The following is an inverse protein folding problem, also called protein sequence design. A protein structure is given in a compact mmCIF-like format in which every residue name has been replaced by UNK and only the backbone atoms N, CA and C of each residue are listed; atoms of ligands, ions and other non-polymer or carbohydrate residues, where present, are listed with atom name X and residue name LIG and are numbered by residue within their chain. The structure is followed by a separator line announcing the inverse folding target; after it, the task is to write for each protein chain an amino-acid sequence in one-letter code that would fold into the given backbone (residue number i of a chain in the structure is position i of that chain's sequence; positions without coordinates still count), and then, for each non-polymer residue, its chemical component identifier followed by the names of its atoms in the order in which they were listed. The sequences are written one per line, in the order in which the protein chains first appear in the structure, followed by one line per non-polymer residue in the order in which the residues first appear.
data_IF_001377841433
#
_entry.id   IF_001377841433
#
_cell.length_a   1.000
_cell.length_b   1.000
_cell.length_c   1.000
_cell.angle_alpha   90.00
_cell.angle_beta   90.00
_cell.angle_gamma   90.00
#
_symmetry.space_group_name_H-M   'P 1'
#
loop_
_entity.id
_entity.type
_entity.pdbx_description
1 polymer ?
#
# COMPACT_ATOMS: atom_id res chain seq x y z
N UNK A 1 -32.77 9.29 1.97
CA UNK A 1 -32.12 8.01 2.39
C UNK A 1 -31.48 7.24 0.79
N UNK A 2 -29.98 6.70 1.75
CA UNK A 2 -28.65 6.88 0.68
C UNK A 2 -28.29 7.39 -0.15
N UNK A 3 -27.02 8.03 -0.21
CA UNK A 3 -25.90 7.27 -0.39
C UNK A 3 -24.45 8.07 0.12
N UNK A 4 -23.93 7.09 1.12
CA UNK A 4 -22.98 7.92 2.37
C UNK A 4 -21.54 7.11 2.25
N UNK A 5 -22.14 5.98 1.33
CA UNK A 5 -20.65 4.83 1.50
C UNK A 5 -19.62 4.69 0.28
N UNK A 6 -18.91 6.09 -0.55
CA UNK A 6 -17.88 5.92 -1.47
C UNK A 6 -16.63 7.35 -0.37
N UNK A 7 -16.56 6.92 0.02
CA UNK A 7 -15.19 7.25 1.11
C UNK A 7 -13.89 6.53 1.16
N UNK A 8 -13.10 6.92 0.00
CA UNK A 8 -11.63 6.32 0.89
C UNK A 8 -11.14 6.74 1.93
N UNK A 9 -11.61 6.86 3.20
CA UNK A 9 -10.98 6.61 4.41
C UNK A 9 -11.42 5.11 4.58
N UNK A 10 -11.21 4.52 5.61
CA UNK A 10 -11.76 3.51 6.37
C UNK A 10 -12.98 4.17 7.39
N UNK A 11 -13.92 3.82 7.04
CA UNK A 11 -15.03 4.95 8.24
C UNK A 11 -14.66 5.42 9.30
N UNK A 12 -14.15 4.06 9.72
CA UNK A 12 -13.69 4.40 11.38
C UNK A 12 -11.91 5.21 11.32
N UNK A 13 -11.62 5.22 10.48
CA UNK A 13 -10.52 6.87 10.55
C UNK A 13 -10.94 7.96 10.39
N UNK A 14 -11.79 8.06 9.39
CA UNK A 14 -12.53 9.84 9.33
C UNK A 14 -13.29 9.72 10.53
N UNK A 15 -14.02 8.89 10.77
CA UNK A 15 -15.27 9.09 12.33
C UNK A 15 -13.85 9.41 13.61
N UNK A 16 -12.72 8.59 13.46
CA UNK A 16 -11.72 9.22 13.99
C UNK A 16 -11.04 10.05 14.57
N UNK A 17 -10.96 11.16 13.23
CA UNK A 17 -10.69 12.10 12.90
C UNK A 17 -8.92 12.12 12.40
N UNK A 18 -8.71 11.14 11.84
CA UNK A 18 -7.71 10.53 11.00
C UNK A 18 -7.87 11.53 9.80
N UNK A 19 -6.17 12.00 9.31
CA UNK A 19 -5.50 12.69 8.46
C UNK A 19 -6.22 12.22 7.08
N UNK A 20 -6.47 13.17 6.03
CA UNK A 20 -6.92 12.63 4.54
C UNK A 20 -6.00 12.20 3.72
N UNK A 21 -6.21 10.42 3.22
CA UNK A 21 -5.10 9.87 3.06
C UNK A 21 -5.04 9.82 1.45
N UNK A 22 -3.54 9.53 1.05
CA UNK A 22 -3.40 9.99 -0.75
C UNK A 22 -4.49 9.89 -1.46
N UNK A 23 -4.96 8.79 -1.61
CA UNK A 23 -6.12 9.15 -2.29
C UNK A 23 -7.27 9.87 -2.61
N UNK A 24 -7.26 10.26 -0.90
CA UNK A 24 -8.38 11.34 -0.88
C UNK A 24 -8.19 12.61 -1.09
N UNK A 25 -6.39 13.52 -0.78
CA UNK A 25 -6.20 13.99 -1.41
C UNK A 25 -6.34 14.71 -2.51
N UNK A 26 -5.52 13.11 -3.61
CA UNK A 26 -5.71 13.09 -5.11
C UNK A 26 -6.95 13.22 -5.80
N UNK A 27 -7.45 12.86 -4.77
CA UNK A 27 -9.49 13.03 -6.00
C UNK A 27 -9.86 15.10 -5.46
N UNK A 28 -9.51 15.49 -4.45
CA UNK A 28 -9.66 16.78 -4.00
C UNK A 28 -8.73 17.43 -4.67
N UNK A 29 -7.56 17.51 -4.69
CA UNK A 29 -6.56 18.15 -5.50
C UNK A 29 -6.90 18.33 -7.22
N UNK A 30 -7.13 16.91 -7.38
CA UNK A 30 -7.41 16.93 -9.18
C UNK A 30 -8.83 16.66 -9.64
N UNK A 31 -9.71 16.92 -8.74
CA UNK A 31 -11.26 16.86 -9.11
C UNK A 31 -11.80 15.65 -9.81
N UNK A 32 -11.11 14.08 -9.38
CA UNK A 32 -11.03 12.60 -10.11
C UNK A 32 -11.96 11.75 -9.37
N UNK A 33 -12.43 11.01 -10.11
CA UNK A 33 -13.38 9.77 -9.29
C UNK A 33 -12.35 9.02 -8.29
N UNK A 34 -12.61 8.40 -7.25
CA UNK A 34 -12.08 7.32 -6.76
C UNK A 34 -11.09 6.43 -7.11
N UNK A 35 -11.74 5.90 -8.33
CA UNK A 35 -11.24 4.99 -8.99
C UNK A 35 -9.82 5.45 -10.22
N UNK A 36 -9.84 6.33 -10.39
CA UNK A 36 -8.72 7.40 -11.21
C UNK A 36 -7.58 7.92 -10.02
N UNK A 37 -8.07 7.94 -9.14
CA UNK A 37 -7.28 8.15 -8.22
C UNK A 37 -6.19 7.13 -7.82
N UNK A 38 -7.11 6.23 -7.34
CA UNK A 38 -6.58 4.53 -7.24
C UNK A 38 -5.46 3.99 -8.28
N UNK A 39 -5.87 3.93 -9.49
CA UNK A 39 -5.32 4.02 -10.46
C UNK A 39 -3.47 4.83 -10.93
N UNK A 40 -4.32 6.55 -10.54
CA UNK A 40 -2.84 7.40 -10.05
C UNK A 40 -1.93 6.50 -9.19
N UNK A 41 -2.30 6.65 -8.07
CA UNK A 41 -1.28 5.97 -6.64
C UNK A 41 -0.91 4.76 -7.19
N UNK A 42 -1.42 3.58 -7.91
CA UNK A 42 -0.88 2.41 -8.75
C UNK A 42 0.23 2.90 -9.62
N UNK A 43 -0.04 3.55 -10.20
CA UNK A 43 0.87 3.80 -11.23
C UNK A 43 1.94 4.68 -10.70
N UNK A 44 1.90 5.58 -9.33
CA UNK A 44 3.10 6.35 -8.64
C UNK A 44 3.61 4.82 -7.87
N UNK A 45 3.39 4.06 -7.41
CA UNK A 45 4.20 3.38 -7.09
C UNK A 45 5.13 2.02 -7.47
N UNK A 46 4.47 1.75 -9.35
CA UNK A 46 4.64 0.88 -10.14
C UNK A 46 6.04 2.16 -10.50
N UNK A 47 5.67 3.29 -10.95
CA UNK A 47 7.06 3.92 -11.24
C UNK A 47 8.18 4.23 -9.62
N UNK A 48 7.93 4.38 -8.65
CA UNK A 48 8.82 4.48 -7.47
C UNK A 48 9.66 3.17 -7.69
N UNK A 49 8.85 1.81 -7.80
CA UNK A 49 9.92 0.84 -8.33
C UNK A 49 10.70 0.40 -9.23
N UNK A 50 10.49 1.17 -10.22
CA UNK A 50 11.74 1.00 -10.89
C UNK A 50 12.85 2.24 -11.01
N UNK A 51 11.78 3.04 -10.22
CA UNK A 51 13.12 4.17 -9.94
C UNK A 51 14.14 3.52 -8.69
N UNK A 52 13.67 2.57 -7.83
CA UNK A 52 14.57 2.06 -6.96
C UNK A 52 15.63 0.80 -7.22
N UNK A 53 14.61 -0.14 -8.71
CA UNK A 53 15.79 -0.83 -9.31
C UNK A 53 16.77 -0.40 -9.84
N UNK A 54 16.40 0.80 -10.72
CA UNK A 54 17.39 1.40 -11.45
C UNK A 54 18.74 1.76 -10.50
N UNK A 55 17.94 2.73 -9.32
CA UNK A 55 19.53 2.98 -8.01
C UNK A 55 20.04 1.74 -7.79
N UNK A 56 19.38 0.98 -7.11
CA UNK A 56 20.01 -0.52 -6.48
C UNK A 56 21.10 -1.23 -7.80
N UNK A 57 20.97 -1.04 -9.10
CA UNK A 57 21.48 -1.92 -10.05
C UNK A 57 22.41 -0.39 -11.00
N UNK A 58 22.37 1.04 -11.21
CA UNK A 58 22.31 2.09 -11.78
C UNK A 58 23.57 3.05 -11.64
N UNK A 59 24.27 2.85 -10.19
CA UNK A 59 25.19 3.42 -9.69
C UNK A 59 26.09 2.76 -8.56
N UNK A 60 27.23 3.03 -8.14
CA UNK A 60 27.91 2.97 -7.04
C UNK A 60 27.56 3.39 -5.69
N UNK A 61 26.44 2.50 -5.14
CA UNK A 61 26.03 3.40 -3.89
C UNK A 61 26.68 4.12 -2.87
N UNK A 62 26.19 5.31 -2.59
CA UNK A 62 26.96 5.61 -1.34
C UNK A 62 26.88 5.59 0.17
N UNK A 63 25.25 4.60 0.01
CA UNK A 63 24.78 3.62 1.29
C UNK A 63 24.93 2.02 1.29
N UNK A 64 25.49 1.94 2.47
CA UNK A 64 25.40 0.06 2.70
C UNK A 64 24.45 -0.46 1.83
N UNK A 65 24.79 -1.78 0.86
CA UNK A 65 24.03 -2.73 0.72
C UNK A 65 23.47 -3.39 1.36
N UNK A 66 23.62 -3.43 2.31
CA UNK A 66 22.59 -3.75 3.91
C UNK A 66 21.43 -2.99 3.90
N UNK A 67 21.82 -1.43 4.21
CA UNK A 67 21.13 -0.55 4.51
C UNK A 67 19.92 -0.58 2.93
N UNK A 68 20.20 -0.64 1.70
CA UNK A 68 19.64 -0.34 0.59
C UNK A 68 18.81 -2.30 0.70
N UNK A 69 19.42 -3.10 0.78
CA UNK A 69 18.53 -4.14 1.42
C UNK A 69 17.50 -3.95 2.08
N UNK A 70 17.45 -3.63 3.30
CA UNK A 70 16.44 -3.61 4.57
C UNK A 70 15.75 -2.57 3.78
N UNK A 71 15.82 -1.38 3.31
CA UNK A 71 15.00 -0.27 2.59
C UNK A 71 13.72 -0.71 1.79
N UNK A 72 14.25 -1.44 0.99
CA UNK A 72 13.87 -2.43 -0.14
C UNK A 72 13.11 -3.62 0.42
N UNK A 73 12.83 -4.34 1.29
CA UNK A 73 12.32 -5.32 2.22
C UNK A 73 11.17 -4.32 2.81
N UNK A 74 11.25 -3.72 3.58
CA UNK A 74 10.46 -2.55 3.63
C UNK A 74 9.28 -2.57 2.77
N UNK A 75 9.74 -1.91 2.23
CA UNK A 75 8.98 -1.89 0.64
C UNK A 75 7.75 -2.63 0.06
N UNK A 76 8.65 -3.93 0.37
CA UNK A 76 8.11 -4.90 -0.02
C UNK A 76 7.18 -5.85 1.07
N UNK A 77 7.81 -5.75 2.27
CA UNK A 77 6.68 -6.07 2.94
C UNK A 77 5.11 -5.05 3.04
N UNK A 78 5.56 -3.76 3.16
CA UNK A 78 4.50 -3.03 2.90
C UNK A 78 3.29 -3.68 1.58
N UNK A 79 4.13 -3.61 0.54
CA UNK A 79 3.05 -4.04 -0.57
C UNK A 79 2.27 -5.41 0.15
N UNK A 80 3.01 -6.59 0.10
CA UNK A 80 2.54 -7.99 0.66
C UNK A 80 1.12 -7.34 1.47
N UNK A 81 1.50 -6.70 2.35
CA UNK A 81 0.23 -6.15 3.77
C UNK A 81 -0.88 -5.55 2.92
N UNK A 82 -0.70 -4.85 2.07
CA UNK A 82 -1.61 -3.66 1.52
C UNK A 82 -2.16 -3.95 -0.23
N UNK A 83 -1.35 -4.60 -0.50
CA UNK A 83 -2.01 -4.60 -1.95
C UNK A 83 -3.34 -5.59 -2.11
N UNK A 84 -3.64 -6.18 -1.33
CA UNK A 84 -4.93 -6.90 -1.95
C UNK A 84 -6.63 -6.00 -0.95
N UNK A 85 -6.16 -4.74 -0.28
CA UNK A 85 -6.80 -4.27 0.40
C UNK A 85 -8.27 -3.53 0.00
N UNK A 86 -9.01 -4.18 -1.29
CA UNK A 86 -9.82 -3.91 -2.28
C UNK A 86 -11.50 -4.56 -1.76
N UNK A 87 -11.87 -3.91 -0.74
CA UNK A 87 -13.33 -3.92 -0.44
C UNK A 87 -14.10 -4.11 0.54
N UNK A 88 -13.15 -4.63 1.19
CA UNK A 88 -13.54 -4.82 3.28
C UNK A 88 -12.02 -5.27 3.74
N UNK A 89 -12.24 -4.44 4.67
CA UNK A 89 -11.33 -4.74 5.92
C UNK A 89 -11.36 -6.33 6.56
N UNK A 90 -12.30 -6.52 6.47
CA UNK A 90 -12.55 -8.04 6.86
C UNK A 90 -11.94 -8.66 5.98
N UNK A 91 -11.54 -8.77 4.47
CA UNK A 91 -10.78 -9.54 3.61
C UNK A 91 -9.78 -9.78 3.78
N UNK A 92 -9.15 -8.47 4.22
CA UNK A 92 -7.50 -7.65 4.43
C UNK A 92 -6.43 -8.47 5.56
N UNK A 93 -7.66 -8.29 6.79
CA UNK A 93 -7.08 -8.79 7.79
C UNK A 93 -6.96 -10.57 7.54
N UNK A 94 -7.85 -11.23 7.38
CA UNK A 94 -8.14 -12.47 6.98
C UNK A 94 -7.15 -13.19 6.70
N UNK A 95 -6.85 -12.68 5.25
CA UNK A 95 -5.83 -13.12 3.95
C UNK A 95 -4.15 -12.68 4.54
N UNK A 96 -4.10 -12.07 5.76
CA UNK A 96 -3.01 -11.13 6.15
C UNK A 96 -2.50 -12.23 7.36
N UNK A 97 -4.22 -12.43 8.15
CA UNK A 97 -3.67 -13.76 8.89
C UNK A 97 -3.57 -14.64 8.80
N UNK A 98 -4.39 -15.69 7.82
CA UNK A 98 -3.59 -16.81 6.95
C UNK A 98 -2.36 -16.83 6.47
N UNK A 99 -1.76 -15.57 5.80
CA UNK A 99 -0.26 -15.72 5.24
C UNK A 99 0.37 -15.66 6.39
N UNK A 100 0.42 -15.11 7.51
CA UNK A 100 1.18 -14.86 8.79
C UNK A 100 1.40 -16.50 9.47
N UNK A 101 -0.20 -17.01 9.85
CA UNK A 101 -0.37 -17.96 10.22
C UNK A 101 0.84 -19.40 9.28
N UNK A 102 0.56 -19.40 8.26
CA UNK A 102 1.12 -20.63 6.79
C UNK A 102 2.59 -19.82 6.97
N UNK A 103 3.17 -19.04 6.92
CA UNK A 103 4.38 -18.51 7.30
C UNK A 103 5.48 -18.84 8.57
N UNK A 104 4.73 -18.83 9.52
CA UNK A 104 5.64 -18.49 11.20
C UNK A 104 5.11 -19.76 11.99
N UNK A 105 3.79 -20.55 11.33
CA UNK A 105 3.19 -21.45 12.40
C UNK A 105 3.11 -22.62 11.91
N UNK A 106 2.78 -23.14 10.72
CA UNK A 106 2.13 -23.49 9.91
C UNK A 106 3.80 -24.65 9.60
N UNK A 107 3.81 -25.45 9.12
CA UNK A 107 5.50 -26.36 9.03
C UNK A 107 5.07 -26.81 7.18
N UNK A 108 6.17 -26.43 6.68
CA UNK A 108 6.54 -26.90 5.38
C UNK A 108 6.77 -28.50 5.12
N UNK A 109 5.92 -28.92 4.57
CA UNK A 109 5.75 -30.65 4.97
C UNK A 109 6.97 -31.28 3.77
#
# INVERSE_FOLDING_TARGET
MENAWISVAAPDELKRGDVHKSIQCYMHEAGVSEREAREHIHDLIAQTWMKMNRDRFGNPHFVSDVFVGIAMNLARMSQCMYQFGEGHRHGVQEITKARVLSLIIDPIA
#
